data_IF_097552775257
#
_entry.id   IF_097552775257
#
_cell.length_a   1.000
_cell.length_b   1.000
_cell.length_c   1.000
_cell.angle_alpha   90.00
_cell.angle_beta   90.00
_cell.angle_gamma   90.00
#
_symmetry.space_group_name_H-M   'P 1'
#
loop_
_entity.id
_entity.type
_entity.pdbx_description
1 polymer ?
#
# COMPACT_ATOMS: atom_id res chain seq x y z
N UNK A 1 -59.70 -12.06 45.16
CA UNK A 1 -58.60 -12.29 43.78
C UNK A 1 -57.52 -11.87 44.34
N UNK A 2 -55.93 -12.76 44.06
CA UNK A 2 -54.77 -12.51 44.16
C UNK A 2 -54.10 -11.71 43.11
N UNK A 3 -53.15 -10.57 43.23
CA UNK A 3 -52.73 -9.85 42.23
C UNK A 3 -51.10 -10.36 42.35
N UNK A 4 -50.84 -10.12 40.98
CA UNK A 4 -49.12 -10.62 40.73
C UNK A 4 -48.42 -9.75 41.85
N UNK A 5 -48.78 -8.54 41.52
CA UNK A 5 -48.03 -7.73 42.62
C UNK A 5 -47.71 -8.01 44.28
N UNK A 6 -49.01 -8.91 44.83
CA UNK A 6 -49.54 -9.00 46.53
C UNK A 6 -47.87 -10.59 46.64
N UNK A 7 -47.30 -11.26 45.42
CA UNK A 7 -46.73 -12.62 45.82
C UNK A 7 -44.72 -12.33 44.67
N UNK A 8 -45.47 -11.18 43.66
CA UNK A 8 -43.55 -10.99 43.52
C UNK A 8 -43.33 -9.23 43.27
N UNK A 9 -42.04 -9.43 43.19
CA UNK A 9 -41.71 -8.04 43.14
C UNK A 9 -41.11 -7.83 41.42
N UNK A 10 -42.22 -6.71 40.87
CA UNK A 10 -41.66 -6.84 39.50
C UNK A 10 -40.95 -5.44 39.13
N UNK A 11 -39.72 -5.75 38.86
CA UNK A 11 -38.83 -4.70 38.16
C UNK A 11 -38.03 -4.51 37.05
N UNK A 12 -38.54 -3.38 36.04
CA UNK A 12 -37.48 -3.55 35.14
C UNK A 12 -36.33 -3.31 34.69
N UNK A 13 -35.46 -4.74 35.49
CA UNK A 13 -33.97 -5.04 35.24
C UNK A 13 -33.51 -5.36 33.83
N UNK A 14 -32.33 -5.35 33.57
CA UNK A 14 -31.52 -5.63 32.51
C UNK A 14 -31.96 -7.19 32.46
N UNK A 15 -31.92 -8.08 31.15
CA UNK A 15 -31.81 -9.63 31.46
C UNK A 15 -30.92 -10.00 31.81
N UNK A 16 -29.64 -9.19 31.67
CA UNK A 16 -28.54 -10.15 32.13
C UNK A 16 -27.59 -9.42 33.59
N UNK A 17 -27.97 -9.16 34.58
CA UNK A 17 -27.04 -8.38 35.25
C UNK A 17 -26.16 -9.03 35.65
N UNK A 18 -25.59 -10.24 34.85
CA UNK A 18 -24.19 -11.07 35.07
C UNK A 18 -23.22 -10.95 34.89
N UNK A 19 -23.36 -10.07 33.16
CA UNK A 19 -22.59 -9.49 32.16
C UNK A 19 -22.00 -7.92 32.52
N UNK A 20 -21.39 -8.02 33.48
CA UNK A 20 -20.15 -6.69 33.67
C UNK A 20 -19.56 -6.92 32.94
N UNK A 21 -19.95 -6.32 31.57
CA UNK A 21 -18.80 -5.49 30.53
C UNK A 21 -18.16 -4.40 31.12
N UNK A 22 -16.72 -4.26 31.42
CA UNK A 22 -15.80 -3.79 31.50
C UNK A 22 -15.05 -3.10 30.88
N UNK A 23 -14.63 -1.63 30.52
CA UNK A 23 -13.86 -1.88 29.48
C UNK A 23 -12.74 -0.48 30.03
N UNK A 24 -11.27 -0.92 30.65
CA UNK A 24 -10.90 0.17 31.83
C UNK A 24 -11.19 0.27 32.84
N UNK A 25 -11.84 -0.87 33.57
CA UNK A 25 -12.44 -0.96 34.74
C UNK A 25 -14.14 -0.01 34.86
N UNK A 26 -14.51 0.93 34.06
CA UNK A 26 -15.86 1.68 34.36
C UNK A 26 -16.95 0.33 33.51
N UNK A 27 -17.78 0.22 34.00
CA UNK A 27 -19.40 -0.04 33.63
C UNK A 27 -19.10 0.64 31.74
N UNK A 28 -19.27 -0.30 31.08
CA UNK A 28 -19.42 -0.58 29.86
C UNK A 28 -20.55 -1.23 28.92
N UNK A 29 -21.21 -0.99 27.99
CA UNK A 29 -22.07 -1.94 26.88
C UNK A 29 -21.20 -2.17 26.08
N UNK A 30 -21.04 -3.57 25.64
CA UNK A 30 -20.50 -3.83 24.35
C UNK A 30 -21.59 -4.43 23.48
N UNK A 31 -21.08 -3.84 22.18
CA UNK A 31 -21.96 -3.98 21.00
C UNK A 31 -20.76 -5.13 20.16
N UNK A 32 -21.38 -6.16 20.04
CA UNK A 32 -20.66 -6.84 18.92
C UNK A 32 -21.06 -7.05 17.63
N UNK A 33 -20.15 -6.39 16.75
CA UNK A 33 -20.58 -6.06 15.47
C UNK A 33 -19.86 -7.28 14.57
N UNK A 34 -20.60 -8.30 13.77
CA UNK A 34 -19.59 -9.23 12.90
C UNK A 34 -20.54 -8.85 11.62
N UNK A 35 -19.21 -9.28 10.49
CA UNK A 35 -19.23 -8.89 9.30
C UNK A 35 -20.09 -9.73 8.41
N UNK A 36 -21.66 -9.21 7.88
CA UNK A 36 -22.29 -10.17 6.53
C UNK A 36 -21.26 -11.29 6.28
N UNK A 37 -21.50 -11.97 5.87
CA UNK A 37 -20.90 -13.13 4.91
C UNK A 37 -20.67 -12.36 2.81
N UNK A 38 -19.12 -12.14 3.17
CA UNK A 38 -18.96 -11.38 1.37
C UNK A 38 -19.38 -9.82 1.45
N UNK A 39 -19.23 -9.07 2.53
CA UNK A 39 -19.70 -7.71 3.09
C UNK A 39 -18.01 -7.37 3.09
N UNK A 40 -18.10 -6.03 2.29
CA UNK A 40 -16.50 -5.94 2.62
C UNK A 40 -16.35 -4.98 4.26
N UNK A 41 -15.31 -5.55 4.58
CA UNK A 41 -14.67 -5.23 5.86
C UNK A 41 -14.21 -3.44 5.63
N UNK A 42 -13.51 -2.75 4.97
CA UNK A 42 -13.40 -1.35 5.23
C UNK A 42 -14.67 -0.48 5.03
N UNK A 43 -15.46 -1.04 4.24
CA UNK A 43 -16.59 0.10 3.72
C UNK A 43 -17.60 -0.51 5.09
N UNK A 44 -18.07 -1.13 5.69
CA UNK A 44 -18.34 -1.61 6.64
C UNK A 44 -18.20 -0.82 7.90
N UNK A 45 -16.74 -0.59 8.15
CA UNK A 45 -16.54 -0.03 9.69
C UNK A 45 -16.68 1.56 9.19
N UNK A 46 -16.45 2.01 8.03
CA UNK A 46 -16.67 3.22 7.88
C UNK A 46 -18.03 3.95 7.96
N UNK A 47 -18.92 2.72 7.30
CA UNK A 47 -20.71 2.91 7.61
C UNK A 47 -20.71 2.87 9.05
N UNK A 48 -19.91 2.27 10.12
CA UNK A 48 -20.78 1.80 11.33
C UNK A 48 -20.24 3.30 12.33
N UNK A 49 -18.79 3.62 11.57
CA UNK A 49 -18.05 4.60 12.29
C UNK A 49 -19.29 5.98 11.64
N UNK A 50 -19.81 6.10 10.51
CA UNK A 50 -20.34 7.85 10.32
C UNK A 50 -22.01 6.79 10.85
N UNK A 51 -22.50 6.42 11.14
CA UNK A 51 -23.54 6.21 11.99
C UNK A 51 -23.43 5.97 13.74
N UNK A 52 -22.41 6.06 14.29
CA UNK A 52 -22.21 6.18 15.38
C UNK A 52 -21.49 7.74 15.79
N UNK A 53 -21.29 8.15 14.52
CA UNK A 53 -21.18 9.63 14.46
C UNK A 53 -22.87 10.33 14.21
N UNK A 54 -23.36 10.29 13.58
CA UNK A 54 -24.76 10.75 13.78
C UNK A 54 -25.83 10.16 14.57
N UNK A 55 -25.02 8.86 15.55
CA UNK A 55 -25.75 8.38 17.26
C UNK A 55 -25.17 9.25 17.78
N UNK A 56 -24.17 10.17 18.05
CA UNK A 56 -23.86 10.49 19.18
C UNK A 56 -24.23 11.85 19.73
N UNK A 57 -24.77 12.95 19.23
CA UNK A 57 -26.02 13.79 19.62
C UNK A 57 -26.72 13.29 20.73
N UNK A 58 -27.49 11.77 20.36
CA UNK A 58 -28.49 11.50 21.40
C UNK A 58 -27.86 10.76 22.30
N UNK A 59 -26.77 10.57 22.72
CA UNK A 59 -25.83 9.82 23.76
C UNK A 59 -26.17 11.14 25.24
N UNK A 60 -26.65 10.00 26.53
CA UNK A 60 -26.75 10.75 27.20
C UNK A 60 -24.97 10.99 27.51
N UNK A 61 -25.41 12.50 28.70
CA UNK A 61 -24.00 13.20 29.15
C UNK A 61 -22.99 12.31 29.62
N UNK A 62 -21.58 11.58 29.28
CA UNK A 62 -20.24 11.11 29.98
C UNK A 62 -20.11 10.04 29.23
N UNK A 63 -21.28 9.35 28.20
CA UNK A 63 -20.88 8.52 27.48
C UNK A 63 -19.85 8.45 26.27
N UNK A 64 -18.95 7.71 26.45
CA UNK A 64 -17.29 7.50 25.71
C UNK A 64 -17.75 6.40 24.09
N UNK A 65 -18.02 6.36 22.84
CA UNK A 65 -17.65 4.94 22.26
C UNK A 65 -16.04 5.12 22.10
N UNK A 66 -15.69 3.94 22.42
CA UNK A 66 -14.08 3.74 21.96
C UNK A 66 -14.06 2.21 21.48
N UNK A 67 -13.38 2.39 20.72
CA UNK A 67 -13.18 1.01 19.32
C UNK A 67 -12.12 -0.06 19.95
N UNK A 68 -12.10 -0.57 21.13
CA UNK A 68 -11.13 -1.54 21.40
C UNK A 68 -10.35 -2.30 20.62
N UNK A 69 -11.07 -3.09 19.28
CA UNK A 69 -10.86 -3.68 18.06
C UNK A 69 -11.65 -2.75 17.24
N UNK A 70 -10.84 -2.83 16.40
CA UNK A 70 -10.60 -2.27 14.61
C UNK A 70 -9.44 -2.87 14.37
N UNK A 71 -9.36 -3.75 13.12
CA UNK A 71 -8.67 -4.22 12.30
C UNK A 71 -8.39 -3.69 10.78
N UNK A 72 -9.43 -2.60 10.61
CA UNK A 72 -9.42 -1.70 9.31
C UNK A 72 -8.50 -0.75 9.42
N UNK A 73 -7.25 -0.29 10.41
CA UNK A 73 -6.69 0.44 10.36
C UNK A 73 -5.39 -0.10 9.68
N UNK A 74 -5.06 -1.71 10.12
CA UNK A 74 -3.71 -2.16 9.87
C UNK A 74 -4.12 -2.45 8.14
N UNK A 75 -4.97 -3.02 7.45
CA UNK A 75 -5.20 -3.21 6.16
C UNK A 75 -5.01 -1.51 5.47
N UNK A 76 -5.47 -0.57 6.23
CA UNK A 76 -5.31 0.55 5.41
C UNK A 76 -3.56 1.28 5.34
N UNK A 77 -2.96 0.74 6.79
CA UNK A 77 -1.34 1.01 6.27
C UNK A 77 -1.32 0.33 5.14
N UNK A 78 -0.67 -1.20 5.54
CA UNK A 78 -0.78 -1.90 4.31
C UNK A 78 -0.80 -1.48 3.12
N UNK A 79 -2.15 -1.33 2.73
CA UNK A 79 -2.32 -0.77 1.32
C UNK A 79 -1.56 0.36 0.98
N UNK A 80 -0.99 1.26 1.86
CA UNK A 80 -0.26 2.92 1.72
C UNK A 80 0.96 2.35 1.73
N UNK A 81 1.38 1.34 2.08
CA UNK A 81 3.02 1.02 1.72
C UNK A 81 3.34 0.15 0.37
N UNK A 82 2.00 -0.58 0.13
CA UNK A 82 2.23 -1.67 -1.21
C UNK A 82 2.44 -0.60 -2.00
N UNK A 83 1.43 0.37 -2.16
CA UNK A 83 1.13 1.64 -3.55
C UNK A 83 2.72 2.69 -3.41
N UNK A 84 3.01 2.70 -2.20
CA UNK A 84 4.36 3.16 -1.65
C UNK A 84 5.44 2.47 -2.61
N UNK A 85 6.16 1.39 -2.43
CA UNK A 85 6.87 0.32 -3.21
C UNK A 85 6.83 0.14 -4.40
N UNK A 86 5.39 -0.36 -4.53
CA UNK A 86 4.97 -0.04 -6.09
C UNK A 86 5.31 0.97 -7.48
N UNK A 87 5.00 2.01 -6.62
CA UNK A 87 5.52 3.76 -6.99
C UNK A 87 7.25 3.91 -7.54
N UNK A 88 7.86 3.16 -5.97
CA UNK A 88 9.23 3.62 -6.44
C UNK A 88 10.16 2.38 -7.25
N UNK A 89 9.75 1.01 -7.25
CA UNK A 89 9.79 0.20 -8.27
C UNK A 89 9.47 0.85 -9.87
N UNK A 90 8.87 1.58 -9.95
CA UNK A 90 8.25 2.21 -11.37
C UNK A 90 9.33 3.13 -11.70
N UNK A 91 9.40 3.99 -10.46
CA UNK A 91 10.52 4.93 -10.98
C UNK A 91 11.95 4.48 -11.06
N UNK A 92 12.26 3.33 -10.68
CA UNK A 92 13.52 2.55 -10.36
C UNK A 92 13.74 2.02 -12.19
N UNK A 93 12.67 1.57 -12.25
CA UNK A 93 12.49 0.74 -13.80
C UNK A 93 12.53 1.99 -15.03
N UNK A 94 12.49 2.58 -15.00
CA UNK A 94 12.49 3.82 -15.76
C UNK A 94 13.73 4.57 -15.57
N UNK A 95 14.52 4.47 -14.50
CA UNK A 95 15.90 5.37 -14.35
C UNK A 95 16.70 3.98 -15.13
N UNK A 96 16.58 2.89 -15.01
CA UNK A 96 17.33 1.80 -15.14
C UNK A 96 17.20 2.03 -17.17
N UNK A 97 16.06 1.90 -17.01
CA UNK A 97 16.09 1.95 -18.29
C UNK A 97 16.45 3.02 -19.30
N UNK A 98 16.21 4.81 -18.65
CA UNK A 98 16.75 6.04 -19.04
C UNK A 98 18.40 5.46 -19.60
N UNK A 99 19.22 5.09 -18.35
CA UNK A 99 21.03 4.61 -17.82
C UNK A 99 21.01 4.34 -18.73
N UNK A 100 20.80 2.58 -19.17
CA UNK A 100 20.94 1.75 -20.41
C UNK A 100 20.49 2.26 -21.76
N UNK A 101 20.04 3.12 -22.13
CA UNK A 101 19.60 2.99 -23.39
C UNK A 101 20.94 4.61 -23.61
N UNK A 102 21.10 5.88 -22.69
CA UNK A 102 22.39 6.57 -23.23
C UNK A 102 23.78 5.78 -23.05
N UNK A 103 23.84 4.54 -21.97
CA UNK A 103 25.01 3.55 -22.20
C UNK A 103 25.23 2.92 -23.74
N UNK A 104 24.72 2.67 -24.52
CA UNK A 104 24.00 1.62 -25.71
C UNK A 104 24.04 2.89 -26.97
N UNK A 105 23.49 3.82 -26.81
CA UNK A 105 23.93 5.06 -28.13
C UNK A 105 25.54 4.99 -28.08
N UNK A 106 26.06 5.49 -26.93
CA UNK A 106 27.40 5.72 -26.57
C UNK A 106 28.11 4.52 -27.24
N UNK A 107 27.68 3.54 -26.88
CA UNK A 107 29.03 2.05 -27.61
C UNK A 107 28.93 2.20 -29.03
N UNK A 108 27.57 2.01 -29.60
CA UNK A 108 27.43 1.92 -31.07
C UNK A 108 28.18 2.98 -32.23
N UNK A 109 29.00 4.16 -31.65
CA UNK A 109 29.65 4.65 -32.25
C UNK A 109 31.11 4.68 -32.09
N UNK A 110 31.97 3.76 -33.46
CA UNK A 110 32.91 3.26 -32.93
C UNK A 110 33.67 4.55 -33.75
N UNK A 111 34.39 5.37 -33.22
CA UNK A 111 35.29 6.39 -34.09
C UNK A 111 36.02 5.88 -35.37
N UNK A 112 34.87 6.09 -36.55
CA UNK A 112 35.85 6.04 -38.06
C UNK A 112 37.62 6.65 -38.06
N UNK A 113 38.38 5.32 -37.74
CA UNK A 113 39.71 5.32 -38.36
C UNK A 113 39.54 5.17 -39.56
N UNK A 114 38.83 5.81 -40.06
CA UNK A 114 39.06 4.82 -41.94
C UNK A 114 39.40 6.16 -42.57
N UNK A 115 39.86 7.26 -42.08
CA UNK A 115 40.01 8.74 -42.27
C UNK A 115 41.86 9.30 -42.70
N UNK A 116 42.81 8.23 -42.10
CA UNK A 116 44.44 8.73 -42.32
C UNK A 116 45.20 7.77 -43.44
N UNK A 117 44.37 6.51 -44.30
CA UNK A 117 45.13 6.29 -44.90
C UNK A 117 45.11 6.47 -46.28
N UNK A 118 44.55 7.04 -47.01
CA UNK A 118 44.48 7.46 -48.75
C UNK A 118 44.42 9.19 -48.98
N UNK A 119 45.74 9.45 -47.97
CA UNK A 119 45.99 10.55 -48.76
C UNK A 119 47.41 10.31 -49.07
N UNK A 120 47.99 10.36 -49.82
CA UNK A 120 49.54 9.94 -50.02
C UNK A 120 50.23 11.20 -49.75
N UNK A 121 51.81 11.24 -50.45
CA UNK A 121 52.49 10.65 -51.99
C UNK A 121 53.00 9.66 -51.90
N UNK A 122 53.38 9.24 -53.29
CA UNK A 122 54.66 8.31 -53.73
C UNK A 122 55.73 9.48 -53.84
N UNK A 123 56.76 8.76 -53.33
CA UNK A 123 58.26 8.73 -53.43
C UNK A 123 58.87 7.79 -52.95
N UNK A 124 60.04 7.08 -53.54
CA UNK A 124 60.71 6.15 -53.54
C UNK A 124 60.90 4.91 -53.87
N UNK A 125 60.64 4.42 -55.14
CA UNK A 125 60.96 3.67 -55.26
C UNK A 125 62.44 4.16 -56.47
N UNK A 126 63.61 3.41 -56.00
CA UNK A 126 64.62 2.81 -56.47
C UNK A 126 64.58 1.46 -57.80
N UNK A 127 64.19 1.76 -58.95
CA UNK A 127 64.24 1.13 -59.95
C UNK A 127 66.03 1.14 -61.00
N UNK A 128 66.45 -0.43 -60.50
CA UNK A 128 67.41 -0.32 -61.04
C UNK A 128 67.84 -2.00 -60.44
N UNK A 129 68.13 -3.21 -60.79
CA UNK A 129 68.12 -3.54 -62.95
C UNK A 129 67.96 -5.01 -62.47
N UNK A 130 67.28 -5.20 -63.56
CA UNK A 130 66.72 -6.77 -64.34
C UNK A 130 67.06 -7.99 -63.95
N UNK A 131 66.56 -8.99 -64.76
CA UNK A 131 66.10 -10.04 -64.20
C UNK A 131 67.06 -11.36 -65.15
N UNK A 132 67.34 -12.48 -64.65
CA UNK A 132 67.94 -13.76 -65.37
C UNK A 132 67.62 -14.93 -64.31
N UNK A 133 66.69 -15.29 -65.85
CA UNK A 133 66.09 -16.87 -65.11
C UNK A 133 67.01 -18.01 -65.94
N UNK A 134 66.81 -18.95 -65.60
CA UNK A 134 65.96 -20.25 -65.21
C UNK A 134 66.71 -20.34 -63.76
#
# INVERSE_FOLDING_TARGET
>A
MVHLKDVARIELGGENDNVVAKINGKPASGLGIKLATGANALDTAAAIKAKLAELQPYFPQGMKVVYPYDTTPFVKISIHEVVKTLFEAIVLVFLVMYLFRRIYAQRSFPPSQSRLFYSGPLRCFPHSATPLIP
#
